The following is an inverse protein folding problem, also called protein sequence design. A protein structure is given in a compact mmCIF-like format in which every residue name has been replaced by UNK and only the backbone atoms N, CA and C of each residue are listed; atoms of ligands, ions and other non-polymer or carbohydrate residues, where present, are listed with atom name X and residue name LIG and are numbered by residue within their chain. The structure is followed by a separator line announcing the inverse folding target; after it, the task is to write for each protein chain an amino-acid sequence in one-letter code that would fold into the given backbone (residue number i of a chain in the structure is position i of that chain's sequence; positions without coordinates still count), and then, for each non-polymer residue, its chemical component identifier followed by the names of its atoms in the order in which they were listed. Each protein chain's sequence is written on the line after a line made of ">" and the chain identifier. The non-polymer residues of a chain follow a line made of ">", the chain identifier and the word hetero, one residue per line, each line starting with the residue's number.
data_IF_698931415894
#
_entry.id   IF_698931415894
#
_cell.length_a   1.000
_cell.length_b   1.000
_cell.length_c   1.000
_cell.angle_alpha   90.00
_cell.angle_beta   90.00
_cell.angle_gamma   90.00
#
_symmetry.space_group_name_H-M   'P 1'
#
loop_
_entity.id
_entity.type
_entity.pdbx_description
1 polymer ?
#
# COMPACT_ATOMS: atom_id res chain seq x y z
N UNK A 1 -22.79 -4.37 5.99
CA UNK A 1 -22.08 -3.15 5.01
C UNK A 1 -20.68 -3.18 5.67
N UNK A 2 -19.90 -2.92 4.13
CA UNK A 2 -18.41 -2.99 4.36
C UNK A 2 -17.66 -1.60 4.25
N UNK A 3 -17.05 -2.01 5.31
CA UNK A 3 -16.67 0.32 5.50
C UNK A 3 -15.73 0.48 3.98
N UNK A 4 -15.95 1.93 3.92
CA UNK A 4 -15.22 2.24 2.46
C UNK A 4 -13.86 2.37 2.84
N UNK A 5 -13.24 1.60 3.92
CA UNK A 5 -12.18 1.33 3.73
C UNK A 5 -11.91 -0.10 3.30
N UNK A 6 -12.47 -0.96 3.99
CA UNK A 6 -12.15 -2.79 3.25
C UNK A 6 -12.65 -2.63 1.89
N UNK A 7 -13.33 -2.04 1.13
CA UNK A 7 -13.92 -1.56 -0.11
C UNK A 7 -12.48 -1.17 -0.68
N UNK A 8 -12.09 -0.06 -0.68
CA UNK A 8 -10.28 0.85 -0.94
C UNK A 8 -9.11 -0.49 -1.20
N UNK A 9 -9.60 -1.19 0.25
CA UNK A 9 -8.47 -2.64 0.27
C UNK A 9 -8.83 -3.85 -0.99
N UNK A 10 -9.46 -4.13 -0.95
CA UNK A 10 -10.04 -5.33 -2.42
C UNK A 10 -9.79 -4.26 -3.28
N UNK A 11 -10.21 -3.54 -3.91
CA UNK A 11 -10.19 -2.64 -4.83
C UNK A 11 -8.11 -1.86 -5.20
N UNK A 12 -7.53 -2.30 -4.39
CA UNK A 12 -6.66 -1.89 -4.55
C UNK A 12 -5.73 -0.02 -4.23
N UNK A 13 -7.03 0.50 -3.59
CA UNK A 13 -6.95 1.65 -4.02
C UNK A 13 -6.25 2.65 -2.09
N UNK A 14 -5.66 3.82 -2.51
CA UNK A 14 -5.47 4.32 -1.30
C UNK A 14 -5.65 4.40 -0.40
N UNK A 15 -5.77 3.94 0.84
CA UNK A 15 -6.77 4.04 2.28
C UNK A 15 -5.81 4.81 3.20
N UNK A 16 -6.64 5.19 4.77
CA UNK A 16 -6.28 6.01 5.78
C UNK A 16 -5.79 4.29 6.50
N UNK A 17 -4.48 4.46 7.66
CA UNK A 17 -4.08 3.29 8.20
C UNK A 17 -5.23 2.99 9.42
N UNK A 18 -5.48 4.11 10.02
CA UNK A 18 -6.47 3.83 11.10
C UNK A 18 -7.62 4.75 11.03
N UNK A 19 -8.88 5.35 11.78
CA UNK A 19 -9.65 6.23 12.11
C UNK A 19 -8.68 7.22 12.51
N UNK A 20 -8.27 7.18 13.61
CA UNK A 20 -7.13 7.95 14.31
C UNK A 20 -6.06 8.39 13.79
N UNK A 21 -5.12 7.31 13.14
CA UNK A 21 -4.05 8.00 12.13
C UNK A 21 -4.64 8.25 10.72
N UNK A 22 -5.53 9.44 10.48
CA UNK A 22 -6.48 9.74 9.72
C UNK A 22 -4.94 10.07 8.29
N UNK A 23 -3.75 10.60 8.89
CA UNK A 23 -2.56 11.39 8.27
C UNK A 23 -1.48 10.36 7.60
N UNK A 24 -2.00 8.94 8.28
CA UNK A 24 -0.61 7.48 7.41
C UNK A 24 -1.92 7.18 6.59
N UNK A 25 -1.26 7.24 5.30
CA UNK A 25 -1.44 6.96 4.25
C UNK A 25 -1.52 5.55 3.62
N UNK A 26 -2.06 4.36 3.44
CA UNK A 26 -1.41 3.76 2.73
C UNK A 26 -1.86 3.62 1.32
N UNK A 27 -0.68 3.16 0.43
CA UNK A 27 -0.69 3.29 -1.32
C UNK A 27 -0.27 2.01 -1.56
N UNK A 28 -1.23 1.27 -2.17
CA UNK A 28 -0.56 0.32 -3.42
C UNK A 28 0.67 0.73 -4.83
N UNK A 29 1.47 0.26 -4.72
CA UNK A 29 2.46 0.68 -5.81
C UNK A 29 2.88 -0.76 -6.84
N UNK A 30 2.82 -0.88 -7.99
CA UNK A 30 3.34 -1.90 -8.80
C UNK A 30 4.71 -1.50 -9.49
N UNK A 31 5.50 -2.44 -8.87
CA UNK A 31 6.66 -2.38 -9.36
C UNK A 31 7.03 -2.70 -10.70
N UNK A 32 5.72 -3.13 -11.97
CA UNK A 32 6.28 -3.68 -13.15
C UNK A 32 5.88 -3.16 -13.76
N UNK A 33 5.12 -1.51 -13.32
CA UNK A 33 5.12 -0.52 -13.76
C UNK A 33 6.20 0.75 -13.74
N UNK A 34 6.76 0.81 -15.27
CA UNK A 34 8.07 1.51 -15.29
C UNK A 34 8.07 2.73 -14.89
N UNK A 35 6.81 3.36 -14.17
CA UNK A 35 6.61 4.57 -13.31
C UNK A 35 7.53 4.74 -12.03
N UNK A 36 7.68 3.70 -11.79
CA UNK A 36 8.23 3.21 -10.43
C UNK A 36 9.56 4.12 -9.97
N UNK A 37 9.27 5.38 -9.66
CA UNK A 37 10.63 6.42 -9.23
C UNK A 37 10.85 6.15 -7.79
N UNK A 38 10.22 5.34 -7.48
CA UNK A 38 10.83 5.34 -5.84
C UNK A 38 12.05 4.18 -5.29
N UNK A 39 12.78 4.85 -4.72
CA UNK A 39 13.64 3.96 -4.33
C UNK A 39 13.63 3.31 -3.25
N UNK A 40 12.66 1.41 -3.84
CA UNK A 40 12.57 0.52 -3.35
C UNK A 40 13.60 -0.15 -2.64
N UNK A 41 13.41 -0.49 -0.90
CA UNK A 41 14.41 -1.30 -0.42
C UNK A 41 14.66 -2.54 -1.15
N UNK A 42 15.97 -3.66 -0.80
CA UNK A 42 16.15 -4.81 -1.88
C UNK A 42 15.19 -5.81 -1.61
N UNK A 43 15.40 -5.69 -0.29
CA UNK A 43 14.26 -7.34 0.20
C UNK A 43 12.95 -6.76 -1.01
N UNK A 44 12.50 -6.30 -1.25
CA UNK A 44 11.11 -5.80 -1.52
C UNK A 44 11.08 -5.85 -3.12
N UNK A 45 12.45 -5.32 -3.80
CA UNK A 45 12.23 -5.25 -5.73
C UNK A 45 11.97 -6.55 -6.11
N UNK A 46 11.93 -7.88 -5.03
CA UNK A 46 11.40 -8.89 -5.99
C UNK A 46 10.12 -8.76 -5.84
N UNK A 47 9.34 -8.00 -5.19
CA UNK A 47 8.11 -8.34 -5.31
C UNK A 47 7.05 -7.26 -6.43
N UNK A 48 5.95 -8.28 -7.07
CA UNK A 48 5.43 -7.48 -8.36
C UNK A 48 4.89 -6.07 -7.18
N UNK A 49 4.33 -6.27 -6.55
CA UNK A 49 3.58 -5.21 -5.48
C UNK A 49 4.08 -4.75 -4.40
N UNK A 50 4.21 -3.34 -3.77
CA UNK A 50 4.90 -3.00 -2.61
C UNK A 50 3.57 -2.01 -2.09
N UNK A 51 3.57 -1.76 -0.94
CA UNK A 51 2.73 -0.98 -0.35
C UNK A 51 3.59 -0.11 0.21
N UNK A 52 3.26 1.16 -0.15
CA UNK A 52 3.98 1.90 0.47
C UNK A 52 2.78 2.95 1.94
N UNK A 53 3.26 3.25 2.97
CA UNK A 53 3.01 3.78 4.28
C UNK A 53 3.38 5.27 4.19
N UNK A 54 2.80 6.00 3.73
CA UNK A 54 3.14 7.50 3.95
C UNK A 54 2.89 8.50 5.53
N UNK A 55 3.23 9.02 5.76
CA UNK A 55 3.10 9.71 6.90
C UNK A 55 3.11 11.09 6.67
N UNK A 56 1.98 11.63 6.98
CA UNK A 56 2.05 12.92 6.52
C UNK A 56 2.32 14.04 7.82
N UNK A 57 2.35 13.24 8.82
CA UNK A 57 3.15 14.23 9.93
C UNK A 57 4.88 14.28 10.21
N UNK A 58 4.95 13.06 9.75
CA UNK A 58 6.62 13.10 10.07
C UNK A 58 6.59 13.20 8.63
N UNK A 59 6.15 13.41 7.47
CA UNK A 59 6.77 13.44 6.23
C UNK A 59 7.56 11.57 6.13
N UNK A 60 7.60 11.04 6.71
CA UNK A 60 8.41 9.95 6.58
C UNK A 60 7.72 8.31 5.65
N UNK A 61 8.05 7.98 4.87
CA UNK A 61 7.77 6.89 3.60
C UNK A 61 8.65 5.75 4.04
N UNK A 62 7.52 4.64 4.45
CA UNK A 62 7.94 3.19 4.61
C UNK A 62 6.99 2.03 3.78
N UNK A 63 8.18 1.16 3.68
CA UNK A 63 7.97 0.23 1.99
C UNK A 63 7.98 -1.12 3.00
N UNK A 64 6.48 -1.66 2.54
CA UNK A 64 5.80 -2.89 3.37
C UNK A 64 5.75 -3.84 2.04
N UNK A 65 6.25 -5.80 2.45
CA UNK A 65 5.32 -6.04 1.19
C UNK A 65 3.61 -5.95 0.93
N UNK A 66 3.40 -5.69 -0.67
CA UNK A 66 2.30 -5.68 -0.71
C UNK A 66 0.85 -5.95 -0.09
N UNK A 67 0.78 -7.12 0.35
CA UNK A 67 0.40 -8.28 1.29
C UNK A 67 -0.40 -7.85 2.79
N UNK A 68 0.88 -7.01 3.11
CA UNK A 68 0.74 -6.93 4.44
C UNK A 68 -0.64 -5.73 4.76
N UNK A 69 -0.79 -4.86 3.60
CA UNK A 69 -2.19 -3.99 3.82
C UNK A 69 -3.20 -4.19 2.50
N UNK A 70 -2.78 -4.92 1.77
CA UNK A 70 -3.76 -5.31 0.33
C UNK A 70 -3.92 -6.91 0.63
N UNK A 71 -3.81 -7.64 1.37
CA UNK A 71 -3.67 -8.99 1.32
C UNK A 71 -4.94 -9.68 0.57
N UNK A 72 -6.78 -9.65 0.45
CA UNK A 72 -7.55 -9.76 -0.22
C UNK A 72 -7.37 -9.31 -1.89
N UNK A 73 -6.86 -7.99 -2.04
CA UNK A 73 -6.79 -7.98 -3.29
C UNK A 73 -5.67 -8.31 -3.90
N UNK A 74 -4.45 -8.94 -3.37
CA UNK A 74 -2.94 -9.68 -4.20
C UNK A 74 -3.48 -11.49 -4.13
N UNK A 75 -4.23 -12.19 -3.11
CA UNK A 75 -4.88 -12.94 -3.15
C UNK A 75 -6.16 -13.51 -4.42
N UNK A 76 -6.50 -12.28 -5.13
CA UNK A 76 -7.79 -12.29 -5.73
C UNK A 76 -7.22 -12.61 -7.32
N UNK A 77 -5.67 -11.81 -7.22
CA UNK A 77 -5.27 -11.74 -8.77
C UNK A 77 -3.86 -12.83 -8.95
N UNK A 78 -4.09 -14.01 -7.80
CA UNK A 78 -2.91 -15.11 -8.30
C UNK A 78 -4.01 -16.06 -8.82
#
# INVERSE_FOLDING_TARGET
>A
MLSNRAARRLLGMPHKLSNSKRKVIISLLNLTSSDSKHQIPEHLRHSSFVCMKKDAYSGKITYHPGNTFYPEHLNTSR
#
